data_IF_873770859786
#
_entry.id   IF_873770859786
#
_cell.length_a   1.000
_cell.length_b   1.000
_cell.length_c   1.000
_cell.angle_alpha   90.00
_cell.angle_beta   90.00
_cell.angle_gamma   90.00
#
_symmetry.space_group_name_H-M   'P 1'
#
loop_
_entity.id
_entity.type
_entity.pdbx_description
1 polymer ?
#
# COMPACT_ATOMS: atom_id res chain seq x y z
N UNK A 1 0.88 24.25 2.04
CA UNK A 1 1.06 22.68 2.20
C UNK A 1 0.00 22.49 2.73
N UNK A 2 -1.10 21.51 2.85
CA UNK A 2 -2.43 21.20 2.85
C UNK A 2 -2.06 20.35 4.10
N UNK A 3 -1.62 19.77 5.09
CA UNK A 3 -2.03 18.94 6.04
C UNK A 3 -3.12 17.81 5.75
N UNK A 4 -2.14 16.64 5.18
CA UNK A 4 -3.40 15.38 4.95
C UNK A 4 -3.86 15.03 5.95
N UNK A 5 -5.21 14.93 6.20
CA UNK A 5 -5.70 14.66 7.53
C UNK A 5 -5.20 13.38 7.61
N UNK A 6 -5.06 13.22 9.25
CA UNK A 6 -4.61 12.32 10.28
C UNK A 6 -5.68 11.51 10.14
N UNK A 7 -6.44 10.55 9.42
CA UNK A 7 -7.69 9.64 9.30
C UNK A 7 -7.35 8.72 8.78
N UNK A 8 -6.88 7.52 10.16
CA UNK A 8 -7.04 6.46 9.23
C UNK A 8 -8.92 6.55 8.80
N UNK A 9 -8.84 5.96 7.69
CA UNK A 9 -10.62 5.87 6.92
C UNK A 9 -11.64 5.42 7.15
N UNK A 10 -11.07 4.56 8.26
CA UNK A 10 -11.87 3.34 8.91
C UNK A 10 -12.71 4.13 10.23
N UNK A 11 -12.89 5.06 10.78
CA UNK A 11 -12.99 5.71 12.25
C UNK A 11 -14.59 6.44 12.30
N UNK A 12 -14.78 7.23 10.94
CA UNK A 12 -15.96 7.90 11.05
C UNK A 12 -17.47 7.38 10.03
N UNK A 13 -17.89 6.13 11.15
CA UNK A 13 -18.89 5.74 10.37
C UNK A 13 -20.27 7.01 10.70
N UNK A 14 -20.88 7.37 9.78
CA UNK A 14 -22.15 8.27 10.73
C UNK A 14 -23.02 8.07 11.96
N UNK A 15 -23.16 9.33 11.96
CA UNK A 15 -24.09 9.58 13.55
C UNK A 15 -24.83 8.45 13.95
N UNK A 16 -25.84 8.03 12.69
CA UNK A 16 -26.99 6.89 12.60
C UNK A 16 -25.81 5.34 12.61
N UNK A 17 -25.31 5.35 12.81
CA UNK A 17 -24.82 3.81 12.26
C UNK A 17 -24.94 3.38 11.31
N UNK A 18 -25.34 4.19 9.80
CA UNK A 18 -25.77 3.62 8.95
C UNK A 18 -25.02 3.77 7.69
N UNK A 19 -23.46 3.38 7.63
CA UNK A 19 -22.98 3.75 6.61
C UNK A 19 -21.38 5.08 6.92
N UNK A 20 -21.01 4.86 5.46
CA UNK A 20 -20.03 6.30 6.10
C UNK A 20 -20.50 7.39 5.13
N UNK A 21 -19.72 8.51 5.95
CA UNK A 21 -20.45 9.61 5.30
C UNK A 21 -20.01 10.20 3.75
N UNK A 22 -20.40 10.82 2.76
CA UNK A 22 -19.80 11.13 1.74
C UNK A 22 -18.92 12.01 1.51
N UNK A 23 -18.17 12.95 2.72
CA UNK A 23 -16.84 13.08 3.26
C UNK A 23 -15.59 12.30 2.89
N UNK A 24 -16.16 11.10 3.61
CA UNK A 24 -14.82 10.24 3.71
C UNK A 24 -15.25 9.20 2.50
N UNK A 25 -16.39 8.83 1.48
CA UNK A 25 -16.11 8.23 0.64
C UNK A 25 -14.91 9.61 -0.16
N UNK A 26 -15.59 10.89 -0.67
CA UNK A 26 -14.80 11.71 -1.31
C UNK A 26 -13.13 11.73 -1.12
N UNK A 27 -12.71 11.80 0.16
CA UNK A 27 -11.52 11.49 0.95
C UNK A 27 -11.05 10.20 0.40
N UNK A 28 -11.58 8.87 0.63
CA UNK A 28 -10.56 8.55 -0.19
C UNK A 28 -10.70 8.05 -1.65
N UNK A 29 -11.60 8.70 -2.53
CA UNK A 29 -11.44 8.91 -3.85
C UNK A 29 -10.44 9.90 -4.51
N UNK A 30 -10.66 11.14 -3.66
CA UNK A 30 -9.55 11.91 -3.64
C UNK A 30 -7.91 11.32 -3.39
N UNK A 31 -8.01 10.81 -2.52
CA UNK A 31 -6.40 9.86 -2.01
C UNK A 31 -6.16 9.38 -2.95
N UNK A 32 -7.04 7.78 -3.17
CA UNK A 32 -6.63 7.21 -3.56
C UNK A 32 -6.48 6.65 -5.43
N UNK A 33 -7.63 7.61 -5.75
CA UNK A 33 -7.87 7.17 -7.44
C UNK A 33 -7.14 8.77 -7.97
N UNK A 34 -7.02 9.39 -6.86
CA UNK A 34 -5.83 10.98 -7.92
C UNK A 34 -4.91 10.42 -9.15
N UNK A 35 -5.64 10.95 -10.36
CA UNK A 35 -4.93 10.61 -11.55
C UNK A 35 -3.56 11.37 -11.84
N UNK A 36 -2.59 10.65 -12.02
CA UNK A 36 -0.83 11.44 -12.35
C UNK A 36 -0.02 10.13 -13.64
N UNK A 37 0.85 11.13 -13.82
CA UNK A 37 1.30 10.28 -14.61
C UNK A 37 2.46 9.61 -14.09
N UNK A 38 2.44 8.52 -14.68
CA UNK A 38 3.72 7.04 -13.91
C UNK A 38 4.91 6.74 -14.89
N UNK A 39 4.36 7.47 -15.84
CA UNK A 39 6.06 7.62 -16.98
C UNK A 39 7.04 8.33 -15.90
N UNK A 40 8.39 8.22 -16.22
CA UNK A 40 8.95 6.99 -16.85
C UNK A 40 8.27 5.77 -15.33
N UNK A 41 7.81 4.57 -16.36
CA UNK A 41 7.27 3.35 -15.32
C UNK A 41 8.39 2.25 -14.85
N UNK A 42 8.06 1.62 -13.76
CA UNK A 42 8.85 0.01 -13.29
C UNK A 42 7.31 -0.66 -13.31
N UNK A 43 7.69 -2.20 -13.68
CA UNK A 43 6.65 -3.43 -12.76
C UNK A 43 6.75 -3.76 -11.54
N UNK A 44 5.90 -4.29 -10.87
CA UNK A 44 5.70 -4.70 -9.80
C UNK A 44 4.86 -6.42 -10.24
N UNK A 45 5.66 -7.70 -9.75
CA UNK A 45 4.99 -8.72 -9.46
C UNK A 45 3.61 -8.42 -8.82
N UNK A 46 2.24 -9.43 -9.17
CA UNK A 46 1.51 -9.09 -8.00
C UNK A 46 0.37 -11.13 -8.23
N UNK A 47 0.26 -11.42 -7.70
CA UNK A 47 -0.77 -12.66 -7.62
C UNK A 47 -2.08 -12.24 -8.47
N UNK A 48 -2.65 -12.80 -9.15
CA UNK A 48 -3.94 -13.10 -10.20
C UNK A 48 -4.81 -12.45 -9.40
N UNK A 49 -5.28 -12.96 -8.43
CA UNK A 49 -5.97 -12.93 -7.63
C UNK A 49 -6.09 -11.51 -7.65
N UNK A 50 -5.19 -11.01 -6.21
CA UNK A 50 -4.51 -9.60 -5.89
C UNK A 50 -4.93 -8.53 -7.06
N UNK A 51 -4.73 -8.87 -8.59
CA UNK A 51 -4.84 -7.79 -9.45
C UNK A 51 -6.52 -7.70 -9.73
N UNK A 52 -7.07 -8.96 -10.13
CA UNK A 52 -8.43 -9.02 -10.56
C UNK A 52 -9.43 -8.21 -8.76
N UNK A 53 -9.10 -8.42 -7.71
CA UNK A 53 -9.59 -7.58 -6.47
C UNK A 53 -9.46 -5.90 -6.70
N UNK A 54 -7.82 -5.75 -7.24
CA UNK A 54 -7.50 -3.92 -7.56
C UNK A 54 -8.46 -3.90 -9.05
N UNK A 55 -8.77 -4.97 -9.99
CA UNK A 55 -9.10 -4.20 -11.11
C UNK A 55 -10.52 -4.08 -10.73
N UNK A 56 -11.15 -4.97 -9.82
CA UNK A 56 -12.76 -4.87 -9.41
C UNK A 56 -13.09 -3.38 -8.84
N UNK A 57 -12.06 -2.85 -7.97
CA UNK A 57 -12.65 -1.95 -7.19
C UNK A 57 -11.99 -0.36 -8.24
N UNK A 58 -11.43 -0.48 -9.00
CA UNK A 58 -11.07 0.60 -9.99
C UNK A 58 -12.17 0.83 -10.98
N UNK A 59 -12.91 -0.28 -11.29
CA UNK A 59 -13.97 0.17 -12.43
C UNK A 59 -15.30 0.12 -11.78
N UNK A 60 -15.15 0.04 -10.21
CA UNK A 60 -16.42 0.06 -9.33
C UNK A 60 -16.33 1.91 -9.00
N UNK A 61 -15.29 2.28 -8.33
CA UNK A 61 -15.31 3.36 -7.63
C UNK A 61 -14.39 4.43 -8.41
N UNK A 62 -12.99 4.09 -9.08
CA UNK A 62 -12.39 4.89 -9.42
C UNK A 62 -13.12 5.99 -10.71
N UNK A 63 -13.90 5.33 -11.80
CA UNK A 63 -14.16 5.51 -12.95
C UNK A 63 -13.38 5.33 -14.00
N UNK A 64 -13.72 6.45 -15.23
CA UNK A 64 -13.15 6.24 -16.46
C UNK A 64 -11.32 7.11 -16.48
N UNK A 65 -10.83 7.22 -15.26
CA UNK A 65 -9.54 8.06 -15.60
C UNK A 65 -8.74 7.18 -14.43
N UNK A 66 -9.38 6.26 -13.66
CA UNK A 66 -8.55 5.69 -13.18
C UNK A 66 -8.05 4.39 -13.35
N UNK A 67 -6.74 4.32 -13.44
CA UNK A 67 -5.78 2.81 -13.43
C UNK A 67 -5.47 1.86 -12.01
N UNK A 68 -5.21 0.28 -12.23
CA UNK A 68 -4.62 0.04 -11.54
C UNK A 68 -3.71 0.65 -11.05
N UNK A 69 -2.07 0.52 -11.91
CA UNK A 69 -1.13 1.62 -11.53
C UNK A 69 -1.48 2.72 -10.79
N UNK A 70 -2.34 3.41 -10.94
CA UNK A 70 -2.47 4.87 -10.43
C UNK A 70 -2.95 4.45 -8.83
N UNK A 71 -3.58 3.64 -8.54
CA UNK A 71 -4.70 2.92 -7.45
C UNK A 71 -3.39 2.83 -6.80
N UNK A 72 -2.65 1.34 -7.09
CA UNK A 72 -1.57 0.73 -6.29
C UNK A 72 -0.69 2.07 -6.14
N UNK A 73 -0.18 2.60 -7.08
CA UNK A 73 1.08 4.13 -6.53
C UNK A 73 0.46 4.88 -5.36
N UNK A 74 -1.04 5.02 -5.04
CA UNK A 74 -1.22 6.10 -4.73
C UNK A 74 -1.13 5.19 -3.14
N UNK A 75 -1.45 3.84 -2.81
CA UNK A 75 -1.67 3.09 -1.61
C UNK A 75 0.01 3.05 -1.26
N UNK A 76 0.88 2.69 -1.75
CA UNK A 76 2.05 2.56 -1.47
C UNK A 76 2.78 4.07 -1.09
N UNK A 77 2.23 4.54 -2.16
CA UNK A 77 2.70 5.93 -1.70
C UNK A 77 2.55 6.66 -0.25
N UNK A 78 1.26 6.83 -0.02
CA UNK A 78 0.22 7.11 1.38
C UNK A 78 0.81 6.26 2.40
N UNK A 79 1.53 5.00 2.11
CA UNK A 79 1.83 4.11 3.56
C UNK A 79 3.24 4.21 3.92
N UNK A 80 4.08 4.53 2.69
CA UNK A 80 5.27 4.94 2.62
C UNK A 80 5.63 6.42 3.43
N UNK A 81 4.83 7.67 3.53
CA UNK A 81 4.57 8.58 3.98
C UNK A 81 4.21 9.05 4.91
N UNK A 82 3.31 7.63 5.72
CA UNK A 82 3.44 7.52 7.37
C UNK A 82 4.25 7.77 8.47
N UNK A 83 4.71 8.92 8.99
CA UNK A 83 5.52 8.98 9.59
C UNK A 83 6.03 7.25 10.66
N UNK A 84 5.04 6.89 11.48
CA UNK A 84 5.55 5.44 11.88
C UNK A 84 6.46 4.70 11.20
N UNK A 85 5.99 4.83 9.63
CA UNK A 85 6.85 4.14 8.90
C UNK A 85 7.96 3.92 8.55
N UNK A 86 8.18 5.51 8.06
CA UNK A 86 9.19 5.75 7.98
C UNK A 86 10.47 6.01 9.08
N UNK A 87 9.76 5.84 10.20
CA UNK A 87 11.08 5.71 11.66
C UNK A 87 11.27 3.64 11.71
N UNK A 88 10.55 2.93 11.26
CA UNK A 88 10.46 1.80 11.45
C UNK A 88 11.71 1.19 10.47
N UNK A 89 11.39 1.75 9.30
CA UNK A 89 12.04 1.85 7.94
C UNK A 89 13.55 1.97 8.36
N UNK A 90 13.67 3.00 8.83
CA UNK A 90 14.91 3.65 9.13
C UNK A 90 15.85 2.81 10.06
N UNK A 91 14.88 2.25 11.51
CA UNK A 91 15.11 1.52 12.09
C UNK A 91 15.97 0.29 11.54
N UNK A 92 15.03 -0.52 10.96
CA UNK A 92 15.47 -1.65 10.33
C UNK A 92 16.67 -1.62 9.32
N UNK A 93 16.66 -0.40 8.19
CA UNK A 93 17.79 -0.07 7.51
C UNK A 93 19.12 0.20 8.66
N UNK A 94 18.89 0.66 10.02
CA UNK A 94 20.36 0.93 10.68
C UNK A 94 20.66 -0.10 11.03
N UNK A 95 20.00 -0.97 11.29
CA UNK A 95 20.04 -2.25 12.25
C UNK A 95 20.34 -3.49 10.64
N UNK A 96 20.37 -3.61 9.61
CA UNK A 96 21.21 -3.96 8.66
C UNK A 96 22.44 -3.88 8.46
N UNK A 97 23.12 -2.86 8.32
CA UNK A 97 24.46 -2.11 8.43
C UNK A 97 24.91 -2.40 9.12
N UNK A 98 24.48 -2.58 10.35
CA UNK A 98 25.50 -2.78 11.94
C UNK A 98 25.54 -4.48 11.80
N UNK A 99 24.84 -5.31 11.13
CA UNK A 99 25.01 -6.53 11.21
C UNK A 99 25.64 -7.61 10.51
N UNK A 100 26.17 -6.36 9.61
CA UNK A 100 27.44 -6.92 8.57
C UNK A 100 28.93 -6.82 9.73
N UNK A 101 28.64 -6.10 10.73
CA UNK A 101 30.39 -6.00 11.67
C UNK A 101 29.73 -6.58 12.90
N UNK A 102 28.35 -7.00 13.66
CA UNK A 102 28.30 -7.28 14.78
C UNK A 102 26.91 -8.34 15.02
N UNK A 103 27.05 -9.92 15.17
CA UNK A 103 26.07 -10.54 15.13
C UNK A 103 25.07 -9.99 16.84
N UNK A 104 25.07 -9.06 17.27
CA UNK A 104 24.49 -8.59 18.19
C UNK A 104 23.41 -7.44 17.68
N UNK A 105 23.49 -6.90 16.74
CA UNK A 105 22.70 -5.73 16.03
C UNK A 105 21.22 -6.15 16.38
N UNK A 106 20.79 -7.21 15.96
CA UNK A 106 19.74 -7.86 16.00
C UNK A 106 18.69 -7.56 16.91
N UNK A 107 18.93 -7.91 18.41
CA UNK A 107 18.59 -7.59 19.42
C UNK A 107 18.37 -6.56 20.34
N UNK A 108 19.15 -5.52 19.67
CA UNK A 108 18.56 -3.99 19.59
C UNK A 108 17.05 -3.11 18.91
N UNK A 109 16.33 -3.80 17.26
CA UNK A 109 15.70 -3.90 16.75
C UNK A 109 14.46 -3.83 18.00
N UNK A 110 13.38 -2.33 17.61
CA UNK A 110 12.10 -2.14 18.52
C UNK A 110 11.10 -3.50 18.07
N UNK A 111 10.23 -3.91 19.21
CA UNK A 111 9.25 -4.94 19.11
C UNK A 111 8.15 -4.29 18.19
N UNK A 112 8.20 -3.06 17.82
CA UNK A 112 7.36 -2.47 16.66
C UNK A 112 7.69 -2.59 14.93
N UNK A 113 9.08 -2.58 14.88
CA UNK A 113 10.10 -3.09 13.67
C UNK A 113 9.93 -4.12 13.50
N UNK A 114 10.13 -5.36 13.70
CA UNK A 114 9.80 -6.14 14.07
C UNK A 114 8.85 -7.03 13.81
N UNK A 115 7.76 -6.51 14.33
CA UNK A 115 6.32 -6.84 13.62
C UNK A 115 6.04 -6.12 11.97
N UNK A 116 6.46 -5.16 12.09
CA UNK A 116 6.55 -4.29 10.45
C UNK A 116 7.20 -5.16 9.60
N UNK A 117 9.08 -6.02 9.64
CA UNK A 117 9.58 -6.95 9.00
C UNK A 117 8.62 -7.80 8.77
N UNK A 118 7.72 -8.77 10.32
CA UNK A 118 7.69 -10.26 9.71
C UNK A 118 6.08 -10.06 9.39
N UNK A 119 5.47 -8.23 9.30
CA UNK A 119 4.55 -8.42 8.02
C UNK A 119 4.25 -8.27 6.79
N UNK A 120 5.55 -7.26 6.52
CA UNK A 120 5.40 -6.62 5.25
C UNK A 120 6.68 -6.86 4.48
N UNK A 121 7.91 -7.62 4.96
CA UNK A 121 9.05 -7.99 4.30
C UNK A 121 9.31 -9.39 4.62
N UNK A 122 8.35 -10.34 5.00
CA UNK A 122 8.94 -11.52 5.03
C UNK A 122 7.89 -12.66 4.33
N UNK A 123 7.40 -11.89 3.38
CA UNK A 123 6.56 -12.77 2.61
C UNK A 123 6.90 -13.26 1.52
N UNK A 124 6.25 -14.68 0.69
CA UNK A 124 6.50 -15.71 -0.12
C UNK A 124 7.23 -14.77 -1.46
N UNK A 125 7.76 -14.92 -2.20
CA UNK A 125 8.46 -14.49 -3.37
C UNK A 125 7.22 -14.83 -4.38
N UNK A 126 6.56 -13.17 -4.46
CA UNK A 126 5.28 -13.53 -5.74
C UNK A 126 6.10 -13.80 -7.23
N UNK A 127 5.30 -14.90 -7.51
CA UNK A 127 4.98 -15.62 -9.07
C UNK A 127 4.85 -14.24 -10.05
N UNK A 128 6.33 -13.55 -10.59
CA UNK A 128 6.26 -12.57 -11.90
C UNK A 128 5.53 -12.59 -12.95
N UNK A 129 4.80 -13.82 -13.15
CA UNK A 129 4.56 -14.24 -14.21
C UNK A 129 2.90 -14.13 -14.21
N UNK A 130 2.43 -14.06 -12.81
CA UNK A 130 1.10 -14.07 -12.84
C UNK A 130 0.18 -12.41 -13.59
N UNK A 131 1.08 -11.54 -12.75
CA UNK A 131 0.90 -10.19 -13.55
C UNK A 131 1.64 -9.05 -12.96
N UNK A 132 1.55 -8.26 -13.88
CA UNK A 132 2.51 -6.88 -13.79
C UNK A 132 1.36 -5.89 -13.48
N UNK A 133 2.03 -4.98 -12.43
CA UNK A 133 1.49 -3.64 -11.95
C UNK A 133 2.29 -2.69 -12.40
N UNK A 134 1.68 -1.36 -13.27
CA UNK A 134 2.60 -0.45 -13.46
C UNK A 134 3.03 0.83 -12.13
N UNK A 135 4.06 1.26 -11.65
CA UNK A 135 4.36 2.24 -10.90
C UNK A 135 5.01 3.07 -11.15
N UNK A 136 5.62 3.98 -10.93
CA UNK A 136 6.53 5.09 -11.56
C UNK A 136 7.48 5.08 -11.04
N UNK A 137 8.50 5.51 -11.91
CA UNK A 137 10.25 4.67 -11.67
C UNK A 137 10.95 4.91 -10.42
N UNK A 138 10.10 6.01 -9.46
CA UNK A 138 10.56 7.08 -8.50
C UNK A 138 10.36 5.86 -7.36
N UNK A 139 9.35 5.60 -7.09
CA UNK A 139 8.47 4.49 -6.61
C UNK A 139 9.11 3.06 -6.27
N UNK A 140 9.25 3.19 -7.80
CA UNK A 140 10.12 1.63 -7.77
C UNK A 140 11.68 1.50 -7.16
N UNK A 141 12.01 2.35 -7.39
CA UNK A 141 13.61 2.34 -7.16
C UNK A 141 13.86 3.36 -5.49
N UNK A 142 12.73 3.79 -4.91
CA UNK A 142 12.55 4.05 -3.34
C UNK A 142 11.91 2.11 -2.71
N UNK A 143 10.89 1.47 -3.22
CA UNK A 143 10.92 0.39 -3.13
C UNK A 143 11.92 -0.53 -2.63
N UNK A 144 12.99 -0.70 -4.14
CA UNK A 144 14.00 -1.40 -4.34
C UNK A 144 14.59 -1.45 -3.01
N UNK A 145 15.00 -0.13 -2.72
CA UNK A 145 16.11 0.44 -1.85
C UNK A 145 15.85 -0.20 -0.63
N UNK A 146 14.46 -0.33 -0.10
CA UNK A 146 13.99 -0.38 1.00
C UNK A 146 14.12 -1.86 1.15
N UNK A 147 13.79 -2.63 0.04
CA UNK A 147 13.43 -4.07 0.44
C UNK A 147 15.15 -4.72 0.25
N UNK A 148 16.21 -3.97 -0.35
CA UNK A 148 18.13 -4.05 -0.43
C UNK A 148 18.60 -3.79 0.45
N UNK A 149 17.89 -2.93 1.56
CA UNK A 149 18.76 -2.27 2.50
C UNK A 149 18.66 -2.92 4.12
N UNK A 150 17.08 -3.30 3.63
CA UNK A 150 16.45 -4.50 5.17
C UNK A 150 16.56 -5.89 5.63
N UNK A 151 16.66 -6.52 4.32
CA UNK A 151 17.16 -7.89 4.48
C UNK A 151 17.72 -8.31 3.24
N UNK A 152 18.40 -7.99 2.42
CA UNK A 152 19.10 -8.31 1.14
C UNK A 152 18.43 -9.25 0.18
N UNK A 153 18.23 -10.55 0.67
CA UNK A 153 17.96 -11.99 -0.46
C UNK A 153 16.51 -12.05 -0.26
N UNK A 154 15.31 -11.90 0.94
CA UNK A 154 13.99 -12.64 0.76
C UNK A 154 12.91 -11.79 0.39
N UNK A 155 12.86 -10.44 0.58
CA UNK A 155 11.59 -10.11 0.31
C UNK A 155 12.04 -8.78 -1.28
N UNK A 156 10.57 -9.63 -2.05
CA UNK A 156 10.94 -8.93 -3.56
C UNK A 156 9.81 -7.73 -3.39
N UNK A 157 10.28 -6.66 -4.16
CA UNK A 157 9.65 -5.82 -4.51
C UNK A 157 7.87 -6.02 -4.48
N UNK A 158 7.68 -7.25 -4.85
CA UNK A 158 6.16 -7.59 -5.29
C UNK A 158 5.68 -7.74 -3.91
N UNK A 159 6.38 -9.05 -3.59
CA UNK A 159 5.88 -9.59 -2.22
C UNK A 159 5.74 -8.06 -1.20
N UNK A 160 6.52 -7.37 -1.08
CA UNK A 160 6.33 -6.21 -0.10
C UNK A 160 5.17 -5.16 -0.37
N UNK A 161 4.85 -4.70 -1.83
CA UNK A 161 4.04 -4.37 -2.72
C UNK A 161 2.54 -5.11 -2.70
N UNK A 162 2.56 -6.77 -2.36
CA UNK A 162 1.49 -6.60 -2.50
C UNK A 162 0.83 -7.14 -0.51
N UNK A 163 2.08 -6.84 0.48
CA UNK A 163 1.47 -6.81 1.65
C UNK A 163 1.17 -5.60 2.19
N UNK A 164 1.39 -4.64 1.42
CA UNK A 164 1.08 -3.31 1.75
C UNK A 164 -0.21 -2.76 0.86
N UNK A 165 -0.69 -3.76 0.31
CA UNK A 165 -2.56 -3.96 -0.73
C UNK A 165 -3.09 -4.73 0.13
N UNK A 166 -2.35 -5.81 0.32
CA UNK A 166 -3.40 -6.54 1.17
C UNK A 166 -4.03 -5.94 2.46
N UNK A 167 -2.89 -4.98 3.28
CA UNK A 167 -3.31 -4.70 4.15
C UNK A 167 -4.14 -3.20 4.62
N UNK A 168 -3.91 -2.69 3.01
CA UNK A 168 -5.30 -1.59 2.93
C UNK A 168 -6.16 -2.02 2.45
N UNK A 169 -6.59 -2.87 1.90
CA UNK A 169 -7.38 -3.65 1.58
C UNK A 169 -8.65 -4.14 2.24
N UNK A 170 -7.78 -4.76 3.44
CA UNK A 170 -8.44 -5.36 4.90
C UNK A 170 -8.88 -4.08 5.61
N UNK A 171 -7.76 -2.91 6.18
CA UNK A 171 -8.32 -2.11 6.79
C UNK A 171 -8.90 -1.16 6.24
N UNK A 172 -9.79 -0.95 4.67
CA UNK A 172 -10.50 -0.01 4.13
C UNK A 172 -11.75 -1.22 3.66
N UNK A 173 -11.70 -1.97 3.96
CA UNK A 173 -12.91 -3.44 3.61
C UNK A 173 -13.97 -2.72 3.23
N UNK A 174 -14.55 -2.03 4.51
CA UNK A 174 -16.11 -2.17 5.00
C UNK A 174 -16.60 -1.08 4.25
N UNK A 175 -15.38 0.07 3.71
CA UNK A 175 -15.74 1.57 2.96
C UNK A 175 -15.66 1.28 1.40
N UNK A 176 -15.00 0.30 1.40
CA UNK A 176 -14.53 -0.19 -0.22
C UNK A 176 -16.27 -1.04 -0.51
N UNK A 177 -16.45 -1.95 0.30
CA UNK A 177 -17.85 -2.92 -0.08
C UNK A 177 -18.46 -1.88 -0.35
N UNK A 178 -18.73 -0.82 0.59
CA UNK A 178 -20.40 0.29 0.57
C UNK A 178 -20.24 1.08 -0.76
N UNK A 179 -18.85 1.61 -0.70
CA UNK A 179 -18.52 2.82 -2.36
C UNK A 179 -18.87 1.32 -3.61
N UNK A 180 -18.81 0.14 -3.61
CA UNK A 180 -19.00 -0.88 -4.57
C UNK A 180 -20.25 -0.60 -4.88
N UNK A 181 -20.93 -0.87 -3.52
CA UNK A 181 -22.19 -1.46 -3.84
C UNK A 181 -23.21 0.41 -4.47
N UNK A 182 -23.11 1.25 -3.92
CA UNK A 182 -23.75 2.56 -4.33
C UNK A 182 -23.01 3.06 -6.06
N UNK A 183 -22.12 2.37 -6.14
CA UNK A 183 -21.74 2.62 -7.81
C UNK A 183 -22.88 1.74 -8.80
N UNK A 184 -23.01 0.69 -7.73
CA UNK A 184 -24.24 -0.32 -8.58
C UNK A 184 -25.32 -0.02 -9.02
N UNK A 185 -26.00 0.34 -7.67
CA UNK A 185 -27.04 1.22 -7.41
C UNK A 185 -27.21 2.29 -8.36
N UNK A 186 -26.30 3.43 -8.62
CA UNK A 186 -26.55 3.97 -9.73
C UNK A 186 -26.32 4.08 -10.96
N UNK A 187 -25.59 2.55 -11.66
CA UNK A 187 -25.78 2.51 -12.71
C UNK A 187 -27.14 1.47 -13.17
N UNK A 188 -28.13 1.67 -12.24
CA UNK A 188 -28.86 0.29 -12.44
C UNK A 188 -29.87 1.75 -13.01
#
# INVERSE_FOLDING_TARGET
MTAIPNANPGTEVNVDGTGYSDEVKRSYQETFFAGHSLKPYKYVGCTLSLWQRLKRIVTNIGGDKASVGMYVQNIVAYHLEEEDVKALIAELTAASYLSDTDCKAMDGISLNAKKYQAKYLMGDKVNRKEREIYISAELGKRLKRIVLDVDGDRPTMGSYVEAILLDHLDTCADLINEMTNDSKRNTA
#
